data_IF_860314930048
#
_entry.id   IF_860314930048
#
_cell.length_a   1.000
_cell.length_b   1.000
_cell.length_c   1.000
_cell.angle_alpha   90.00
_cell.angle_beta   90.00
_cell.angle_gamma   90.00
#
_symmetry.space_group_name_H-M   'P 1'
#
loop_
_entity.id
_entity.type
_entity.pdbx_description
1 polymer ?
#
# COMPACT_ATOMS: atom_id res chain seq x y z
N UNK A 1 -24.52 13.13 -11.92
CA UNK A 1 -24.15 12.06 -12.46
C UNK A 1 -22.56 11.91 -12.74
N UNK A 2 -21.71 13.40 -13.44
CA UNK A 2 -20.60 13.38 -13.73
C UNK A 2 -19.63 13.68 -12.38
N UNK A 3 -20.01 13.78 -10.87
CA UNK A 3 -19.51 14.11 -9.84
C UNK A 3 -19.58 12.59 -9.03
N UNK A 4 -19.87 11.45 -9.33
CA UNK A 4 -19.64 10.38 -9.16
C UNK A 4 -18.33 9.68 -10.00
N UNK A 5 -18.17 9.83 -10.97
CA UNK A 5 -17.17 9.41 -11.70
C UNK A 5 -15.22 9.81 -11.34
N UNK A 6 -15.53 11.59 -10.83
CA UNK A 6 -14.58 11.82 -10.39
C UNK A 6 -13.75 11.46 -8.74
N UNK A 7 -14.97 10.88 -8.16
CA UNK A 7 -15.02 10.43 -7.15
C UNK A 7 -14.05 8.89 -6.87
N UNK A 8 -14.43 8.16 -7.82
CA UNK A 8 -14.56 6.59 -8.45
C UNK A 8 -12.60 6.90 -9.08
N UNK A 9 -12.87 7.73 -9.50
CA UNK A 9 -11.38 7.92 -9.75
C UNK A 9 -10.38 8.44 -9.06
N UNK A 10 -10.74 9.38 -8.26
CA UNK A 10 -10.00 9.82 -6.84
C UNK A 10 -9.62 8.84 -6.22
N UNK A 11 -10.74 8.08 -5.68
CA UNK A 11 -10.50 6.49 -4.53
C UNK A 11 -9.43 5.65 -5.30
N UNK A 12 -9.57 5.53 -6.66
CA UNK A 12 -8.77 4.59 -7.53
C UNK A 12 -7.20 5.04 -7.75
N UNK A 13 -6.53 6.27 -7.83
CA UNK A 13 -5.54 6.73 -7.71
C UNK A 13 -5.00 7.25 -6.31
N UNK A 14 -5.61 7.04 -5.37
CA UNK A 14 -5.31 6.90 -4.28
C UNK A 14 -4.99 5.20 -3.63
N UNK A 15 -5.76 4.81 -3.90
CA UNK A 15 -5.22 3.33 -3.47
C UNK A 15 -4.21 3.08 -4.25
N UNK A 16 -3.87 2.93 -5.84
CA UNK A 16 -2.94 3.07 -6.30
C UNK A 16 -1.76 3.43 -6.21
N UNK A 17 -1.29 4.67 -5.74
CA UNK A 17 -0.34 5.43 -5.05
C UNK A 17 -0.20 4.60 -4.09
N UNK A 18 -0.40 4.45 -3.06
CA UNK A 18 -0.70 3.81 -1.54
C UNK A 18 0.29 2.44 -2.00
N UNK A 19 0.02 1.72 -2.70
CA UNK A 19 0.71 0.37 -3.36
C UNK A 19 2.07 1.27 -3.24
N UNK A 20 1.92 2.16 -4.16
CA UNK A 20 3.59 2.84 -5.09
C UNK A 20 4.42 3.30 -3.84
N UNK A 21 3.71 3.76 -3.33
CA UNK A 21 4.37 4.31 -2.09
C UNK A 21 5.22 3.47 -1.30
N UNK A 22 4.23 2.05 -0.87
CA UNK A 22 4.78 1.97 -0.16
C UNK A 22 5.81 0.86 -0.24
N UNK A 23 5.93 0.04 -1.89
CA UNK A 23 6.99 -0.55 -2.51
C UNK A 23 8.29 0.23 -2.58
N UNK A 24 8.07 1.71 -3.10
CA UNK A 24 9.04 2.61 -2.91
C UNK A 24 9.69 2.77 -1.30
N UNK A 25 8.55 2.69 -0.17
CA UNK A 25 9.42 3.36 1.07
C UNK A 25 10.60 1.45 1.52
N UNK A 26 9.66 0.30 0.93
CA UNK A 26 10.30 -0.75 1.46
C UNK A 26 11.53 -1.36 0.74
N UNK A 27 11.64 -0.93 -0.67
CA UNK A 27 12.81 -0.90 -1.46
C UNK A 27 13.83 0.08 -1.40
N UNK A 28 13.45 1.38 -0.96
CA UNK A 28 14.19 2.56 -0.53
C UNK A 28 15.31 1.68 0.43
N UNK A 29 14.42 1.29 1.86
CA UNK A 29 14.99 1.24 3.19
C UNK A 29 15.51 -0.26 2.83
N UNK A 30 15.83 -1.32 2.41
CA UNK A 30 16.55 -2.26 1.68
C UNK A 30 17.70 -1.61 0.63
N UNK A 31 17.40 -1.32 0.34
CA UNK A 31 18.51 -0.75 -0.86
C UNK A 31 19.69 -0.11 0.15
N UNK A 32 19.13 0.92 0.89
CA UNK A 32 19.93 1.93 1.95
C UNK A 32 20.15 0.65 2.89
N UNK A 33 19.93 -0.44 3.52
CA UNK A 33 20.68 -1.05 4.35
C UNK A 33 21.82 -2.58 3.67
N UNK A 34 21.01 -2.57 2.45
CA UNK A 34 22.20 -3.55 1.67
C UNK A 34 23.43 -3.02 1.35
N UNK A 35 23.53 -1.32 1.10
CA UNK A 35 24.74 -0.82 1.03
C UNK A 35 25.24 -0.39 2.05
N UNK A 36 25.06 -0.77 3.51
CA UNK A 36 25.64 -0.70 4.59
C UNK A 36 25.83 -2.16 5.62
N UNK A 37 25.79 -3.47 5.16
CA UNK A 37 25.37 -4.54 5.06
C UNK A 37 26.89 -5.58 4.23
N UNK A 38 27.31 -4.71 2.84
CA UNK A 38 27.64 -5.69 1.90
C UNK A 38 27.55 -6.87 1.13
N UNK A 39 26.03 -7.09 1.42
CA UNK A 39 25.25 -8.20 1.31
C UNK A 39 24.76 -8.33 0.32
N UNK A 40 24.83 -7.68 -0.85
CA UNK A 40 23.77 -7.68 -2.06
C UNK A 40 23.77 -8.62 -2.64
N UNK A 41 22.93 -9.44 -3.16
CA UNK A 41 21.65 -9.03 -3.03
C UNK A 41 19.98 -9.33 -2.05
N UNK A 42 21.00 -10.33 -0.81
CA UNK A 42 19.88 -10.93 -0.34
C UNK A 42 19.07 -9.93 0.51
N UNK A 43 19.91 -9.05 0.62
CA UNK A 43 18.65 -8.04 1.69
C UNK A 43 17.43 -7.03 0.91
N UNK A 44 18.21 -7.29 -0.06
CA UNK A 44 17.10 -6.41 -1.21
C UNK A 44 15.97 -7.43 -1.50
N UNK A 45 15.96 -8.36 -1.28
CA UNK A 45 14.99 -9.18 -1.83
C UNK A 45 14.27 -9.61 -0.58
N UNK A 46 14.70 -9.84 0.85
CA UNK A 46 13.97 -9.31 2.39
C UNK A 46 13.01 -8.46 2.06
N UNK A 47 13.31 -7.63 1.70
CA UNK A 47 13.04 -6.16 2.04
C UNK A 47 11.78 -5.81 0.97
N UNK A 48 12.19 -6.23 -0.31
CA UNK A 48 11.22 -6.79 -1.37
C UNK A 48 9.93 -6.99 -1.18
N UNK A 49 10.17 -8.50 -0.39
CA UNK A 49 8.78 -9.54 -0.03
C UNK A 49 8.52 -8.46 1.27
N UNK A 50 8.65 -8.14 1.96
CA UNK A 50 8.73 -7.17 3.42
C UNK A 50 7.73 -5.79 2.65
N UNK A 51 8.49 -5.36 1.57
CA UNK A 51 7.81 -4.43 0.99
C UNK A 51 6.31 -4.49 0.59
N UNK A 52 6.10 -5.49 -0.30
CA UNK A 52 5.09 -6.15 -0.78
C UNK A 52 4.29 -6.47 -0.13
N UNK A 53 4.57 -6.98 1.07
CA UNK A 53 3.56 -7.47 2.79
C UNK A 53 3.01 -6.45 3.06
N UNK A 54 3.62 -5.30 2.96
CA UNK A 54 3.44 -4.22 3.61
C UNK A 54 2.13 -3.56 3.08
N UNK A 55 2.20 -3.51 1.68
CA UNK A 55 1.56 -2.78 0.64
C UNK A 55 -0.08 -3.59 1.16
N UNK A 56 0.37 -5.17 0.76
CA UNK A 56 -0.73 -5.73 0.82
C UNK A 56 -1.93 -5.73 2.32
N UNK A 57 -0.57 -5.40 3.69
CA UNK A 57 -1.22 -5.51 4.66
C UNK A 57 -2.17 -3.96 5.01
N UNK A 58 -1.73 -3.00 4.13
CA UNK A 58 -2.13 -1.59 4.42
C UNK A 58 -3.63 -1.01 3.12
N UNK A 59 -3.67 -1.80 1.86
CA UNK A 59 -4.68 -2.10 1.23
C UNK A 59 -5.72 -2.98 2.00
N UNK A 60 -4.84 -3.91 2.45
CA UNK A 60 -6.36 -4.53 3.70
C UNK A 60 -7.12 -4.33 4.54
N UNK A 61 -6.24 -3.47 5.59
CA UNK A 61 -6.60 -2.29 6.49
C UNK A 61 -7.68 -1.39 5.52
N UNK A 62 -7.53 -0.69 4.21
CA UNK A 62 -8.16 0.13 3.63
C UNK A 62 -9.91 -0.18 3.66
N UNK A 63 -9.71 -1.44 2.69
CA UNK A 63 -10.81 -1.58 2.05
C UNK A 63 -11.60 -2.41 3.36
N UNK A 64 -10.86 -3.03 4.45
CA UNK A 64 -11.75 -3.87 5.54
C UNK A 64 -12.56 -2.38 6.05
N UNK A 65 -11.65 -0.92 6.45
CA UNK A 65 -12.59 0.03 6.86
C UNK A 65 -13.49 0.80 6.12
N UNK A 66 -13.51 0.51 5.13
CA UNK A 66 -14.77 0.83 4.02
C UNK A 66 -15.70 0.01 4.06
N UNK A 67 -15.57 -1.35 3.93
CA UNK A 67 -16.64 -2.00 4.08
C UNK A 67 -17.33 -2.64 5.44
N UNK A 68 -16.37 -1.91 6.81
CA UNK A 68 -17.13 -1.60 8.08
C UNK A 68 -17.64 -0.35 8.40
N UNK A 69 -17.41 0.64 7.15
CA UNK A 69 -18.16 1.89 7.49
C UNK A 69 -19.62 2.00 6.57
N UNK A 70 -19.75 1.07 5.74
CA UNK A 70 -20.80 0.68 4.82
C UNK A 70 -21.66 0.01 5.89
N UNK A 71 -21.74 -1.35 6.32
CA UNK A 71 -22.07 -2.03 6.99
C UNK A 71 -22.86 -1.18 8.29
N UNK A 72 -22.49 -0.22 8.90
CA UNK A 72 -22.90 0.79 9.88
C UNK A 72 -23.51 1.88 9.88
N UNK A 73 -23.76 1.92 8.72
CA UNK A 73 -24.83 2.96 7.71
C UNK A 73 -25.77 2.53 7.59
N UNK A 74 -25.73 1.16 6.85
CA UNK A 74 -27.18 0.49 6.97
C UNK A 74 -27.93 -0.03 8.36
N UNK A 75 -27.14 0.43 9.31
CA UNK A 75 -27.70 -0.04 10.90
C UNK A 75 -28.69 1.02 11.09
N UNK A 76 -28.35 2.43 10.68
CA UNK A 76 -29.12 3.44 10.74
C UNK A 76 -30.14 3.96 9.97
#
# INVERSE_FOLDING_TARGET
>A
MVSTYWRLVGDALQLGASIVFAIFIGAGLGYWLDGKFGTFPYLSIIFFFLGVAAAARNVWVEVRKQLRSEKDKDRL
#
